data_IF_406890283929
#
_entry.id   IF_406890283929
#
_cell.length_a   1.000
_cell.length_b   1.000
_cell.length_c   1.000
_cell.angle_alpha   90.00
_cell.angle_beta   90.00
_cell.angle_gamma   90.00
#
_symmetry.space_group_name_H-M   'P 1'
#
loop_
_entity.id
_entity.type
_entity.pdbx_description
1 polymer ?
#
# COMPACT_ATOMS: atom_id res chain seq x y z
N UNK A 1 -37.85 -48.92 31.52
CA UNK A 1 -37.34 -48.24 32.73
C UNK A 1 -35.92 -48.08 33.32
N UNK A 2 -35.63 -47.18 33.55
CA UNK A 2 -33.74 -46.94 34.61
C UNK A 2 -33.51 -45.10 34.47
N UNK A 3 -34.52 -44.48 35.50
CA UNK A 3 -33.09 -43.16 35.83
C UNK A 3 -33.11 -43.74 37.02
N UNK A 4 -31.79 -43.31 38.54
CA UNK A 4 -31.82 -41.94 38.17
C UNK A 4 -30.55 -41.40 38.19
N UNK A 5 -30.56 -39.97 38.31
CA UNK A 5 -29.81 -38.96 39.06
C UNK A 5 -28.15 -38.64 39.30
N UNK A 6 -27.46 -37.67 39.36
CA UNK A 6 -26.43 -37.33 40.05
C UNK A 6 -26.24 -35.44 39.80
N UNK A 7 -26.71 -34.68 40.32
CA UNK A 7 -26.44 -33.13 40.45
C UNK A 7 -25.17 -33.30 40.88
N UNK A 8 -24.27 -32.29 40.30
CA UNK A 8 -23.08 -31.25 41.76
C UNK A 8 -23.23 -29.85 41.11
N UNK A 9 -22.80 -28.94 42.23
CA UNK A 9 -23.09 -27.83 41.87
C UNK A 9 -21.90 -27.53 42.63
N UNK A 10 -21.09 -25.90 41.46
CA UNK A 10 -20.42 -24.92 42.06
C UNK A 10 -19.08 -24.98 42.36
N UNK A 11 -18.20 -24.02 42.51
CA UNK A 11 -18.51 -22.28 42.62
C UNK A 11 -18.07 -21.63 41.74
N UNK A 12 -18.14 -20.41 41.85
CA UNK A 12 -17.76 -19.31 41.39
C UNK A 12 -16.37 -18.99 42.16
N UNK A 13 -15.18 -17.97 41.55
CA UNK A 13 -14.45 -17.27 42.00
C UNK A 13 -13.34 -16.76 41.34
N UNK A 14 -12.42 -15.57 40.73
CA UNK A 14 -13.17 -14.33 41.17
C UNK A 14 -11.85 -13.33 40.22
N UNK A 15 -12.55 -12.13 39.85
CA UNK A 15 -11.66 -11.26 39.33
C UNK A 15 -10.99 -10.19 40.69
N UNK A 16 -9.53 -10.03 40.20
CA UNK A 16 -9.46 -8.41 40.86
C UNK A 16 -8.92 -7.08 40.00
N UNK A 17 -9.14 -6.22 39.98
CA UNK A 17 -9.00 -4.65 39.34
C UNK A 17 -7.05 -4.64 39.50
N UNK A 18 -6.94 -3.80 38.19
CA UNK A 18 -6.20 -2.77 38.41
C UNK A 18 -4.66 -1.99 39.21
N UNK A 19 -3.72 -2.06 38.75
CA UNK A 19 -2.44 -1.13 38.91
C UNK A 19 -2.42 -0.28 37.39
N UNK A 20 -2.08 0.84 37.12
CA UNK A 20 -1.36 1.80 37.50
C UNK A 20 -0.29 1.71 36.53
N UNK A 21 -0.38 3.31 35.50
CA UNK A 21 0.22 3.56 34.96
C UNK A 21 2.12 3.84 34.94
N UNK A 22 2.76 3.21 34.00
CA UNK A 22 4.36 3.29 34.21
C UNK A 22 4.48 4.73 32.96
N UNK A 23 4.51 5.77 33.82
CA UNK A 23 5.38 6.75 32.67
C UNK A 23 6.99 6.72 33.48
N UNK A 24 7.86 7.22 33.24
CA UNK A 24 8.78 7.78 33.52
C UNK A 24 9.18 9.12 32.48
N UNK A 25 9.05 10.11 33.65
CA UNK A 25 9.58 11.49 33.42
C UNK A 25 11.55 11.20 33.68
N UNK A 26 11.80 12.33 32.47
CA UNK A 26 13.11 13.21 32.74
C UNK A 26 14.56 13.01 32.27
N UNK A 27 14.85 14.11 31.33
CA UNK A 27 16.12 14.14 31.24
C UNK A 27 17.21 14.05 30.19
N UNK A 28 16.62 15.15 29.28
CA UNK A 28 18.02 15.34 28.33
C UNK A 28 17.80 16.65 27.48
N UNK A 29 18.04 17.72 27.88
CA UNK A 29 18.69 19.35 27.66
C UNK A 29 19.16 19.14 26.24
N UNK A 30 18.99 19.40 25.24
CA UNK A 30 20.33 19.28 23.91
C UNK A 30 19.47 20.48 23.05
N UNK A 31 19.55 21.64 23.79
CA UNK A 31 19.26 23.13 23.01
C UNK A 31 20.88 23.83 23.03
N UNK A 32 21.28 24.16 22.06
CA UNK A 32 22.25 25.36 22.27
C UNK A 32 21.44 26.65 21.80
N UNK A 33 21.00 27.46 22.01
CA UNK A 33 20.28 28.83 22.17
C UNK A 33 21.89 29.81 21.60
N UNK A 34 21.50 30.05 20.08
CA UNK A 34 22.34 31.58 19.82
C UNK A 34 21.47 32.55 19.79
N UNK A 35 21.26 33.74 20.14
CA UNK A 35 20.74 35.13 20.04
C UNK A 35 20.90 35.98 18.82
N UNK A 36 19.74 36.50 17.88
CA UNK A 36 19.71 37.61 17.35
C UNK A 36 20.78 38.39 16.87
N UNK A 37 19.86 39.11 15.62
CA UNK A 37 19.91 40.70 14.99
C UNK A 37 21.46 40.80 13.99
N UNK A 38 21.16 41.65 12.61
CA UNK A 38 19.87 41.97 12.05
C UNK A 38 20.67 42.96 11.10
N UNK A 39 19.69 43.25 10.38
CA UNK A 39 20.20 43.90 8.64
C UNK A 39 20.43 43.62 7.96
N UNK A 40 20.69 43.65 6.46
CA UNK A 40 19.62 44.85 5.67
C UNK A 40 18.79 44.20 4.72
N UNK A 41 17.63 44.76 4.25
CA UNK A 41 17.36 44.58 2.77
C UNK A 41 18.27 45.19 1.49
N UNK A 42 18.63 44.46 0.51
CA UNK A 42 18.85 45.02 -0.45
C UNK A 42 18.13 44.24 -1.95
N UNK A 43 16.85 44.81 -2.01
CA UNK A 43 15.96 44.40 -4.12
C UNK A 43 17.45 44.24 -4.52
N UNK A 44 17.10 43.48 -5.28
CA UNK A 44 17.79 43.50 -6.91
C UNK A 44 17.07 42.73 -7.30
N UNK A 45 16.54 43.02 -8.54
CA UNK A 45 15.42 42.24 -9.30
C UNK A 45 16.80 42.36 -10.92
N UNK A 46 16.79 41.03 -11.00
CA UNK A 46 17.63 40.32 -12.40
C UNK A 46 16.69 39.24 -12.76
N UNK A 47 15.53 39.69 -13.97
CA UNK A 47 14.79 38.50 -14.23
C UNK A 47 15.72 38.72 -15.90
N UNK A 48 16.06 37.11 -15.85
CA UNK A 48 15.61 36.86 -17.56
C UNK A 48 16.46 35.56 -17.51
N UNK A 49 15.59 34.80 -17.93
CA UNK A 49 15.79 33.39 -18.93
C UNK A 49 17.01 32.07 -18.34
N UNK A 50 15.78 31.48 -17.21
CA UNK A 50 16.17 30.14 -17.04
C UNK A 50 15.01 29.43 -18.25
N UNK A 51 15.98 29.19 -18.68
CA UNK A 51 15.15 28.02 -20.24
C UNK A 51 14.82 27.12 -19.39
N UNK A 52 13.78 26.84 -19.07
CA UNK A 52 12.73 25.41 -18.48
C UNK A 52 13.59 24.66 -18.90
N UNK A 53 14.89 23.56 -18.03
CA UNK A 53 14.92 22.36 -17.79
C UNK A 53 13.41 21.70 -18.27
N UNK A 54 13.10 21.23 -19.21
CA UNK A 54 12.40 20.01 -19.15
C UNK A 54 12.82 18.93 -18.29
N UNK A 55 12.46 18.85 -17.28
CA UNK A 55 12.95 17.40 -16.61
C UNK A 55 12.99 16.70 -17.27
N UNK A 56 14.04 15.61 -17.52
CA UNK A 56 13.69 14.35 -18.15
C UNK A 56 13.06 14.28 -17.20
N UNK A 57 11.48 13.38 -18.22
CA UNK A 57 10.86 12.66 -17.79
C UNK A 57 11.00 11.74 -16.98
N UNK A 58 11.63 11.11 -16.08
CA UNK A 58 11.37 10.29 -15.39
C UNK A 58 10.66 9.25 -15.55
N UNK A 59 11.26 8.30 -16.36
CA UNK A 59 10.01 7.10 -16.97
C UNK A 59 8.99 6.66 -15.99
N UNK A 60 8.00 7.46 -15.84
CA UNK A 60 6.62 6.88 -15.16
C UNK A 60 6.53 5.47 -15.47
N UNK A 61 6.25 4.79 -13.88
CA UNK A 61 5.21 3.53 -14.28
C UNK A 61 4.40 3.19 -13.55
N UNK A 62 3.03 2.91 -13.73
CA UNK A 62 2.26 2.68 -13.27
C UNK A 62 2.21 0.90 -12.24
N UNK A 63 2.23 0.86 -11.00
CA UNK A 63 2.24 -0.02 -10.38
C UNK A 63 0.41 -0.31 -10.36
N UNK A 64 0.62 -1.83 -10.43
CA UNK A 64 -0.71 -2.36 -10.11
C UNK A 64 -0.90 -3.18 -8.70
N UNK A 65 -1.94 -2.90 -7.85
CA UNK A 65 -1.73 -3.99 -6.72
C UNK A 65 -2.58 -5.37 -7.10
N UNK A 66 -2.67 -5.99 -6.35
CA UNK A 66 -2.52 -7.33 -6.69
C UNK A 66 -4.62 -7.70 -6.97
N UNK A 67 -5.25 -6.66 -6.15
CA UNK A 67 -6.94 -6.38 -6.80
C UNK A 67 -6.84 -5.87 -8.31
N UNK A 68 -5.99 -4.88 -8.67
CA UNK A 68 -6.38 -4.49 -10.14
C UNK A 68 -5.98 -5.82 -11.14
N UNK A 69 -4.99 -7.01 -10.67
CA UNK A 69 -4.52 -7.70 -12.10
C UNK A 69 -5.21 -9.28 -11.55
N UNK A 70 -6.14 -9.40 -10.21
CA UNK A 70 -7.06 -9.86 -9.95
C UNK A 70 -8.34 -9.69 -10.86
N UNK A 71 -8.68 -8.16 -10.92
CA UNK A 71 -9.91 -8.06 -11.63
C UNK A 71 -9.88 -8.00 -13.37
N UNK A 72 -8.86 -7.54 -14.03
CA UNK A 72 -8.28 -8.07 -14.69
C UNK A 72 -8.65 -9.60 -15.73
N UNK A 73 -8.35 -10.57 -14.72
CA UNK A 73 -7.55 -12.33 -14.91
C UNK A 73 -9.91 -12.98 -14.65
N UNK A 74 -10.37 -11.86 -14.09
CA UNK A 74 -11.68 -12.65 -13.27
C UNK A 74 -12.43 -11.87 -13.99
N UNK A 75 -12.42 -10.68 -15.05
CA UNK A 75 -13.35 -10.10 -15.63
C UNK A 75 -14.07 -8.99 -14.78
N UNK A 76 -13.61 -8.54 -13.31
CA UNK A 76 -14.24 -7.75 -12.69
C UNK A 76 -14.47 -6.26 -13.57
N UNK A 77 -15.53 -5.29 -12.81
CA UNK A 77 -15.67 -4.12 -13.45
C UNK A 77 -14.63 -3.29 -13.93
N UNK A 78 -13.17 -3.51 -13.04
CA UNK A 78 -12.51 -2.30 -13.54
C UNK A 78 -11.51 -3.22 -14.52
N UNK A 79 -11.43 -4.63 -14.93
CA UNK A 79 -11.05 -5.35 -16.14
C UNK A 79 -10.31 -4.34 -17.35
N UNK A 80 -11.76 -3.79 -17.85
CA UNK A 80 -11.20 -3.32 -19.15
C UNK A 80 -10.06 -1.88 -18.89
N UNK A 81 -10.24 -1.32 -17.75
CA UNK A 81 -9.59 -0.48 -17.09
C UNK A 81 -8.15 -0.75 -17.08
N UNK A 82 -7.79 -1.86 -16.17
CA UNK A 82 -6.54 -2.52 -16.18
C UNK A 82 -5.71 -3.08 -17.26
N UNK A 83 -6.85 -3.71 -18.35
CA UNK A 83 -5.94 -3.83 -19.58
C UNK A 83 -6.02 -2.98 -20.23
N UNK A 84 -6.11 -1.63 -20.31
CA UNK A 84 -5.95 -0.60 -20.94
C UNK A 84 -4.45 0.19 -20.68
N UNK A 85 -4.16 0.19 -18.64
CA UNK A 85 -3.27 0.20 -18.12
C UNK A 85 -1.76 -0.97 -18.33
N UNK A 86 -2.10 -1.88 -18.71
CA UNK A 86 -1.65 -3.26 -19.14
C UNK A 86 -0.57 -3.13 -20.74
N UNK A 87 -1.40 -2.02 -21.79
CA UNK A 87 -0.95 -1.77 -22.85
C UNK A 87 -0.71 -0.73 -22.64
N UNK A 88 0.16 -0.09 -21.71
CA UNK A 88 0.39 1.14 -21.57
C UNK A 88 2.00 1.21 -21.62
N UNK A 89 2.46 1.67 -23.07
CA UNK A 89 3.74 2.09 -23.28
C UNK A 89 4.71 2.88 -22.89
N UNK A 90 3.67 3.45 -22.70
CA UNK A 90 4.18 5.33 -22.59
C UNK A 90 4.26 5.84 -20.63
N UNK A 91 3.55 4.56 -19.38
CA UNK A 91 3.36 4.57 -18.68
C UNK A 91 3.06 2.77 -18.16
N UNK A 92 4.60 2.31 -18.41
CA UNK A 92 4.53 0.71 -18.45
C UNK A 92 4.14 0.12 -17.33
N UNK A 93 3.52 -1.07 -17.22
CA UNK A 93 2.50 -1.61 -16.17
C UNK A 93 4.07 -2.56 -15.48
N UNK A 94 3.62 -2.27 -13.75
CA UNK A 94 4.73 -3.01 -12.88
C UNK A 94 3.75 -3.42 -11.92
N UNK A 95 4.18 -4.53 -11.20
CA UNK A 95 3.15 -5.40 -10.27
C UNK A 95 4.57 -5.76 -9.11
N UNK A 96 4.86 -5.82 -7.89
CA UNK A 96 5.65 -6.24 -6.91
C UNK A 96 5.02 -7.86 -6.80
N UNK A 97 6.67 -8.51 -6.56
CA UNK A 97 6.47 -9.91 -6.99
C UNK A 97 6.14 -10.35 -5.18
N UNK A 98 5.34 -9.56 -4.49
CA UNK A 98 4.83 -10.00 -3.41
C UNK A 98 3.24 -9.77 -3.47
N UNK A 99 2.85 -8.85 -4.91
CA UNK A 99 0.96 -8.72 -5.10
C UNK A 99 1.18 -9.51 -6.42
N UNK A 100 2.14 -9.96 -6.81
CA UNK A 100 2.03 -11.01 -7.46
C UNK A 100 1.47 -12.27 -7.16
N UNK A 101 2.28 -12.36 -6.15
CA UNK A 101 2.12 -13.68 -5.32
C UNK A 101 0.56 -13.68 -4.26
N UNK A 102 0.23 -12.50 -3.63
CA UNK A 102 -1.65 -12.51 -3.72
C UNK A 102 -2.27 -13.01 -4.68
N UNK A 103 -1.98 -12.35 -5.71
CA UNK A 103 -2.95 -12.37 -7.36
C UNK A 103 -3.08 -14.10 -6.91
N UNK A 104 -2.03 -14.51 -6.94
CA UNK A 104 -1.84 -16.58 -7.04
C UNK A 104 -2.75 -16.84 -5.69
N UNK A 105 -2.94 -16.34 -4.87
CA UNK A 105 -3.07 -16.93 -3.17
C UNK A 105 -4.75 -16.36 -3.68
N UNK A 106 -4.78 -15.53 -3.70
CA UNK A 106 -6.44 -14.83 -4.15
C UNK A 106 -7.10 -15.73 -4.95
N UNK A 107 -6.39 -15.74 -6.76
CA UNK A 107 -7.39 -17.33 -7.24
C UNK A 107 -7.29 -18.53 -6.69
N UNK A 108 -6.50 -19.19 -6.14
CA UNK A 108 -6.44 -20.56 -5.79
C UNK A 108 -7.01 -20.56 -4.55
N UNK A 109 -7.08 -19.93 -3.74
CA UNK A 109 -7.42 -20.33 -2.06
C UNK A 109 -8.72 -19.62 -1.89
N UNK A 110 -9.30 -18.38 -2.79
CA UNK A 110 -10.53 -17.91 -2.66
C UNK A 110 -11.44 -18.19 -3.52
N UNK A 111 -10.99 -18.31 -4.93
CA UNK A 111 -11.98 -18.30 -5.96
C UNK A 111 -11.72 -19.93 -7.02
N UNK A 112 -10.83 -20.28 -6.39
CA UNK A 112 -11.19 -21.91 -6.63
C UNK A 112 -10.00 -22.25 -7.84
N UNK A 113 -9.75 -21.73 -8.17
CA UNK A 113 -8.37 -21.58 -9.64
C UNK A 113 -7.73 -21.87 -9.38
N UNK A 114 -7.36 -23.49 -10.19
CA UNK A 114 -6.06 -24.44 -10.56
C UNK A 114 -4.87 -23.42 -10.58
N UNK A 115 -4.13 -23.77 -9.78
CA UNK A 115 -2.61 -23.22 -9.42
C UNK A 115 -1.77 -22.67 -10.98
N UNK A 116 -1.36 -24.20 -11.53
CA UNK A 116 -1.10 -24.04 -12.85
C UNK A 116 -1.55 -23.28 -13.58
N UNK A 117 -3.24 -23.32 -13.72
CA UNK A 117 -3.89 -21.77 -15.15
C UNK A 117 -3.38 -20.48 -14.48
N UNK A 118 -3.23 -20.44 -13.24
CA UNK A 118 -2.78 -18.82 -12.84
C UNK A 118 -1.49 -18.66 -13.02
N UNK A 119 -0.80 -19.46 -12.65
CA UNK A 119 0.51 -19.00 -12.99
C UNK A 119 0.79 -19.11 -14.49
N UNK A 120 0.05 -19.97 -15.57
CA UNK A 120 0.10 -19.65 -16.66
C UNK A 120 0.01 -18.20 -16.92
N UNK A 121 -1.17 -17.87 -16.84
CA UNK A 121 -1.85 -16.48 -16.80
C UNK A 121 -1.05 -15.36 -16.23
N UNK A 122 -0.50 -15.70 -15.20
CA UNK A 122 0.20 -14.69 -14.78
C UNK A 122 2.21 -14.39 -15.77
N UNK A 123 2.05 -15.93 -16.38
CA UNK A 123 3.27 -15.72 -17.00
C UNK A 123 2.80 -14.97 -18.59
N UNK A 124 2.05 -15.07 -18.96
CA UNK A 124 1.37 -14.65 -20.14
C UNK A 124 1.60 -12.72 -20.19
N UNK A 125 0.75 -12.20 -19.00
CA UNK A 125 1.16 -10.91 -18.46
C UNK A 125 2.27 -10.27 -18.54
N UNK A 126 3.33 -11.46 -17.84
CA UNK A 126 4.60 -10.90 -17.89
C UNK A 126 5.31 -10.85 -19.12
N UNK A 127 5.03 -11.47 -19.96
CA UNK A 127 5.60 -12.21 -21.55
C UNK A 127 5.06 -10.60 -22.29
N UNK A 128 3.76 -10.23 -21.85
CA UNK A 128 2.52 -8.83 -22.23
C UNK A 128 3.41 -7.71 -22.10
N UNK A 129 4.46 -7.49 -21.31
CA UNK A 129 4.95 -6.57 -20.80
C UNK A 129 4.53 -5.93 -19.42
N UNK A 130 3.95 -6.67 -18.82
CA UNK A 130 3.87 -6.52 -17.18
C UNK A 130 5.09 -6.95 -16.34
N UNK A 131 5.37 -5.46 -16.09
CA UNK A 131 7.05 -6.22 -15.01
C UNK A 131 6.89 -6.57 -13.45
N UNK A 132 7.55 -7.36 -13.44
CA UNK A 132 7.62 -7.97 -11.70
C UNK A 132 8.83 -7.24 -11.28
N UNK A 133 8.43 -6.62 -10.04
CA UNK A 133 9.41 -5.72 -9.37
C UNK A 133 10.07 -6.84 -8.19
N UNK A 134 10.79 -7.18 -8.25
CA UNK A 134 11.50 -7.88 -6.84
C UNK A 134 11.34 -6.65 -5.75
N UNK A 135 11.35 -7.28 -4.57
CA UNK A 135 11.46 -7.03 -2.94
C UNK A 135 12.60 -6.94 -2.87
N UNK A 136 13.44 -5.67 -2.63
CA UNK A 136 14.48 -5.43 -1.45
C UNK A 136 14.73 -5.19 -0.16
N UNK A 137 15.72 -4.92 0.56
CA UNK A 137 15.73 -4.87 1.66
C UNK A 137 15.06 -3.32 2.07
N UNK A 138 15.48 -2.48 0.77
CA UNK A 138 15.10 -1.31 1.20
C UNK A 138 13.83 -0.72 0.64
N UNK A 139 13.08 -1.57 -0.22
CA UNK A 139 11.31 -1.93 -0.49
C UNK A 139 11.00 -1.96 0.85
N UNK A 140 11.62 -3.75 1.20
CA UNK A 140 11.02 -3.96 2.57
C UNK A 140 10.84 -3.07 3.67
N UNK A 141 11.62 -2.57 3.70
CA UNK A 141 11.64 -1.54 5.29
C UNK A 141 10.99 -0.17 4.69
N UNK A 142 10.62 0.29 3.55
CA UNK A 142 10.00 1.02 3.45
C UNK A 142 8.33 0.82 3.76
N UNK A 143 8.24 -0.51 2.95
CA UNK A 143 6.63 -1.01 3.08
C UNK A 143 6.24 -0.88 4.66
N UNK A 144 7.25 -1.88 5.38
CA UNK A 144 7.21 -1.89 6.96
C UNK A 144 6.83 -0.81 7.67
N UNK A 145 7.62 0.37 7.16
CA UNK A 145 7.39 2.05 7.74
C UNK A 145 6.31 2.57 7.39
N UNK A 146 5.78 2.43 6.22
CA UNK A 146 4.05 2.43 5.97
C UNK A 146 3.12 1.69 6.39
N UNK A 147 3.07 0.94 7.01
CA UNK A 147 2.65 -0.75 7.26
C UNK A 147 2.63 0.11 8.88
N UNK A 148 3.74 0.21 9.89
CA UNK A 148 3.99 0.74 10.72
C UNK A 148 3.15 2.23 11.49
N UNK A 149 3.04 3.16 10.14
CA UNK A 149 2.74 4.16 10.56
C UNK A 149 0.89 4.31 10.04
N UNK A 150 0.28 3.47 9.29
CA UNK A 150 -1.17 3.95 8.61
C UNK A 150 -1.72 2.77 8.95
N UNK A 151 -1.70 1.24 9.22
CA UNK A 151 -2.19 -0.33 9.98
C UNK A 151 -3.20 0.95 10.90
N UNK A 152 -4.54 0.78 10.28
CA UNK A 152 -5.77 0.64 11.47
C UNK A 152 -6.54 -0.72 11.05
N UNK A 153 -6.75 -1.93 12.25
CA UNK A 153 -7.29 -2.45 11.97
C UNK A 153 -8.89 -2.49 11.61
N UNK A 154 -9.55 -1.63 11.96
CA UNK A 154 -10.78 -1.32 11.70
C UNK A 154 -11.36 0.09 11.09
N UNK A 155 -9.90 0.88 10.66
CA UNK A 155 -10.38 2.53 10.24
C UNK A 155 -9.45 2.31 9.02
N UNK A 156 -8.21 1.95 8.61
CA UNK A 156 -7.52 1.45 7.49
C UNK A 156 -6.72 0.42 7.49
N UNK A 157 -7.77 -0.93 7.06
CA UNK A 157 -7.18 -2.27 7.03
C UNK A 157 -6.15 -2.75 5.82
N UNK A 158 -4.82 -1.92 5.38
CA UNK A 158 -3.88 -1.95 4.50
C UNK A 158 -3.22 -3.22 5.02
N UNK A 159 -3.24 -3.61 3.89
CA UNK A 159 -1.98 -5.41 4.08
C UNK A 159 -0.79 -4.67 3.99
N UNK A 160 0.11 -5.61 4.10
CA UNK A 160 1.49 -5.20 4.18
C UNK A 160 1.74 -5.21 2.53
N UNK A 161 1.37 -6.03 1.60
CA UNK A 161 0.95 -6.04 0.32
C UNK A 161 1.28 -4.65 -0.38
N UNK A 162 -0.07 -4.53 0.19
CA UNK A 162 -0.27 -2.63 0.16
C UNK A 162 0.66 -1.54 -0.04
N UNK A 163 1.31 -2.37 1.36
CA UNK A 163 2.39 -1.10 1.54
C UNK A 163 3.76 -1.37 0.61
N UNK A 164 4.05 -2.27 0.12
CA UNK A 164 5.12 -3.02 -0.81
C UNK A 164 4.92 -2.22 -2.31
N UNK A 165 3.73 -2.32 -2.76
CA UNK A 165 3.55 -1.37 -3.66
C UNK A 165 3.29 -0.06 -3.83
N UNK A 166 3.09 0.56 -2.95
CA UNK A 166 3.11 1.84 -2.20
C UNK A 166 4.44 2.36 -2.50
N UNK A 167 5.02 1.30 -1.21
CA UNK A 167 6.72 2.21 -1.26
C UNK A 167 7.33 1.34 -2.75
N UNK A 168 7.13 0.90 -3.67
CA UNK A 168 7.65 1.01 -4.84
C UNK A 168 7.31 1.89 -5.63
N UNK A 169 6.13 2.49 -6.01
CA UNK A 169 5.59 3.57 -6.71
C UNK A 169 6.23 5.03 -6.08
N UNK A 170 5.87 5.30 -4.66
CA UNK A 170 6.64 6.19 -4.11
C UNK A 170 8.16 6.12 -4.36
N UNK A 171 9.24 5.29 -4.49
CA UNK A 171 10.11 5.38 -4.72
C UNK A 171 10.66 5.53 -5.92
N UNK A 172 9.88 5.16 -6.97
CA UNK A 172 10.31 5.78 -8.57
C UNK A 172 9.33 7.02 -9.04
N UNK A 173 8.60 7.49 -7.74
CA UNK A 173 7.92 8.92 -8.37
C UNK A 173 6.88 8.47 -9.40
N UNK A 174 6.28 7.22 -9.16
CA UNK A 174 5.08 6.57 -10.28
C UNK A 174 3.99 6.77 -9.81
N UNK A 175 3.04 5.96 -10.40
CA UNK A 175 1.27 5.88 -10.15
C UNK A 175 1.03 4.45 -9.75
N UNK A 176 0.04 4.46 -8.58
CA UNK A 176 -0.39 3.36 -7.76
C UNK A 176 -1.89 2.91 -8.80
N UNK A 177 -2.53 2.11 -9.33
CA UNK A 177 -3.78 1.51 -9.35
C UNK A 177 -4.45 0.72 -8.32
N UNK A 178 -5.21 0.98 -8.12
CA UNK A 178 -5.91 0.20 -7.22
C UNK A 178 -7.77 0.75 -6.99
N UNK A 179 -8.38 -0.18 -6.20
CA UNK A 179 -9.86 0.38 -5.83
C UNK A 179 -9.82 0.00 -4.29
N UNK A 180 -8.94 -0.03 -3.53
CA UNK A 180 -8.90 -0.43 -2.20
C UNK A 180 -8.65 0.96 -1.56
N UNK A 181 -9.58 1.25 -0.83
CA UNK A 181 -10.09 3.19 -0.14
C UNK A 181 -9.19 3.33 0.67
N UNK A 182 -8.63 2.39 1.44
CA UNK A 182 -8.04 2.56 2.57
C UNK A 182 -5.82 3.01 2.17
N UNK A 183 -5.95 1.76 0.89
CA UNK A 183 -4.62 2.35 0.16
C UNK A 183 -4.52 3.58 -0.13
N UNK A 184 -5.77 3.81 -1.52
CA UNK A 184 -5.67 5.37 -1.63
C UNK A 184 -5.70 6.26 -0.44
N UNK A 185 -6.29 6.45 0.32
CA UNK A 185 -5.85 7.54 1.69
C UNK A 185 -4.34 7.54 2.03
N UNK A 186 -3.55 6.25 1.83
CA UNK A 186 -2.28 6.47 2.51
C UNK A 186 -1.66 6.79 0.92
N UNK A 187 -2.04 6.03 -0.13
CA UNK A 187 -1.46 6.82 -1.32
C UNK A 187 -1.13 8.49 -1.16
N UNK A 188 -2.48 9.13 -1.10
CA UNK A 188 -2.66 10.58 -0.91
C UNK A 188 -2.15 10.97 0.14
N UNK A 189 -2.08 10.92 1.00
CA UNK A 189 -1.20 10.75 2.20
C UNK A 189 0.09 11.01 2.42
N UNK A 190 1.17 10.31 1.63
CA UNK A 190 2.28 10.22 0.97
C UNK A 190 2.64 10.72 -0.02
N UNK A 191 1.55 11.30 -0.65
CA UNK A 191 2.36 11.98 -1.91
C UNK A 191 1.76 11.15 -3.45
N UNK A 192 1.59 10.07 -3.16
CA UNK A 192 1.66 8.74 -4.41
C UNK A 192 0.82 8.90 -4.90
N UNK A 193 0.35 9.49 -6.51
CA UNK A 193 -0.67 9.38 -7.31
C UNK A 193 -1.07 8.30 -7.50
N UNK A 194 -2.54 8.36 -7.62
CA UNK A 194 -3.41 7.22 -7.92
C UNK A 194 -3.53 7.33 -9.10
N UNK A 195 -3.95 6.26 -9.32
CA UNK A 195 -5.28 5.75 -10.80
C UNK A 195 -6.29 4.79 -9.66
N UNK A 196 -7.50 5.70 -9.34
CA UNK A 196 -8.58 5.16 -9.07
C UNK A 196 -9.37 4.14 -9.95
N UNK A 197 -9.11 2.93 -9.79
CA UNK A 197 -9.85 1.67 -9.99
C UNK A 197 -11.57 1.29 -9.39
N UNK A 198 -12.45 1.05 -10.28
CA UNK A 198 -13.25 0.59 -10.13
C UNK A 198 -13.61 -0.77 -8.86
N UNK A 199 -14.25 -1.18 -8.12
CA UNK A 199 -13.94 -2.12 -6.93
C UNK A 199 -15.04 -3.11 -7.59
N UNK A 200 -14.93 -4.60 -6.93
CA UNK A 200 -15.69 -5.49 -7.53
C UNK A 200 -17.19 -5.64 -7.40
N UNK A 201 -18.12 -4.30 -7.41
CA UNK A 201 -19.00 -4.14 -7.18
C UNK A 201 -19.24 -2.93 -8.21
N UNK A 202 -18.23 -2.50 -9.36
CA UNK A 202 -18.50 -1.33 -10.25
C UNK A 202 -18.44 0.63 -9.54
N UNK A 203 -18.13 0.62 -8.26
CA UNK A 203 -18.29 1.53 -7.59
C UNK A 203 -16.21 1.93 -7.23
N UNK A 204 -16.57 3.38 -8.26
CA UNK A 204 -15.25 4.55 -7.71
C UNK A 204 -15.04 5.29 -6.43
N UNK A 205 -13.84 5.19 -5.96
CA UNK A 205 -13.57 5.61 -4.24
C UNK A 205 -13.12 7.38 -4.17
#
# INVERSE_FOLDING_TARGET
MGHPAGRDRGPRRDAPRATGPCRPDRGGDWLPRRTTAGHRRVASAAARRGRGRRREAVPSLTVLDAQAVVAALTGEPAAAEVEALLRDISDPPAISAVNLAEVLDVLVRHQGWPADEVEEKLRWLTLGGLTVVPVDEVVGLAAGRLHAAHYHRTQRPISLADCVALAIASAVGSRLATSDPALIATARETGCAVVPLPDARGRRP
#
